data_IF_444506274214
#
_entry.id   IF_444506274214
#
_cell.length_a   1.000
_cell.length_b   1.000
_cell.length_c   1.000
_cell.angle_alpha   90.00
_cell.angle_beta   90.00
_cell.angle_gamma   90.00
#
_symmetry.space_group_name_H-M   'P 1'
#
loop_
_entity.id
_entity.type
_entity.pdbx_description
1 polymer ?
#
# COMPACT_ATOMS: atom_id res chain seq x y z
N UNK A 1 -13.69 -57.63 -2.47
CA UNK A 1 -13.05 -56.45 -3.21
C UNK A 1 -13.93 -55.11 -2.20
N UNK A 2 -13.37 -54.23 -1.87
CA UNK A 2 -13.15 -53.32 -1.53
C UNK A 2 -12.57 -52.27 -2.63
N UNK A 3 -13.70 -51.06 -3.16
CA UNK A 3 -12.97 -49.95 -4.10
C UNK A 3 -12.98 -48.74 -2.71
N UNK A 4 -11.53 -48.44 -2.97
CA UNK A 4 -11.26 -47.36 -2.16
C UNK A 4 -11.44 -46.05 -3.13
N UNK A 5 -12.21 -45.58 -3.00
CA UNK A 5 -12.61 -43.87 -3.68
C UNK A 5 -11.90 -43.07 -2.97
N UNK A 6 -10.56 -42.94 -3.87
CA UNK A 6 -9.65 -41.50 -2.94
C UNK A 6 -10.48 -39.80 -3.60
N UNK A 7 -10.85 -39.20 -2.67
CA UNK A 7 -11.18 -37.72 -2.95
C UNK A 7 -10.42 -36.83 -2.52
N UNK A 8 -9.59 -36.54 -3.96
CA UNK A 8 -8.57 -36.00 -4.09
C UNK A 8 -9.33 -34.43 -4.01
N UNK A 9 -8.87 -33.72 -2.78
CA UNK A 9 -9.71 -32.29 -2.30
C UNK A 9 -8.38 -31.46 -3.30
N UNK A 10 -8.98 -30.94 -4.25
CA UNK A 10 -8.80 -29.60 -4.72
C UNK A 10 -8.32 -28.35 -3.97
N UNK A 11 -7.97 -27.86 -3.59
CA UNK A 11 -7.73 -26.43 -2.29
C UNK A 11 -7.17 -25.61 -3.84
N UNK A 12 -8.77 -24.78 -3.37
CA UNK A 12 -8.60 -23.49 -4.46
C UNK A 12 -7.68 -22.42 -3.99
N UNK A 13 -6.78 -21.80 -3.98
CA UNK A 13 -6.14 -20.69 -3.74
C UNK A 13 -6.45 -19.62 -4.24
N UNK A 14 -7.85 -19.08 -3.31
CA UNK A 14 -7.96 -17.58 -3.98
C UNK A 14 -7.35 -16.91 -4.28
N UNK A 15 -6.45 -16.57 -5.54
CA UNK A 15 -5.18 -15.00 -4.81
C UNK A 15 -6.83 -14.15 -5.57
N UNK A 16 -6.39 -12.94 -4.58
CA UNK A 16 -6.95 -11.78 -4.65
C UNK A 16 -6.03 -10.62 -5.66
N UNK A 17 -6.82 -11.10 -7.16
CA UNK A 17 -5.99 -9.92 -8.01
C UNK A 17 -7.07 -9.17 -7.79
N UNK A 18 -6.16 -7.77 -7.43
CA UNK A 18 -6.77 -6.25 -6.99
C UNK A 18 -6.52 -5.85 -8.93
N UNK A 19 -8.22 -5.40 -9.22
CA UNK A 19 -7.94 -5.09 -10.53
C UNK A 19 -7.61 -3.88 -11.05
N UNK A 20 -6.40 -3.47 -11.30
CA UNK A 20 -5.81 -2.38 -12.13
C UNK A 20 -7.03 -1.75 -12.67
N UNK A 21 -7.12 -0.01 -11.75
CA UNK A 21 -7.79 1.05 -12.41
C UNK A 21 -7.42 1.69 -13.50
N UNK A 22 -7.91 2.67 -14.01
CA UNK A 22 -7.78 3.57 -14.85
C UNK A 22 -8.15 4.54 -14.82
N UNK A 23 -7.39 5.65 -14.11
CA UNK A 23 -8.19 6.96 -13.25
C UNK A 23 -7.95 8.00 -14.59
N UNK A 24 -9.03 9.03 -14.72
CA UNK A 24 -8.62 10.28 -15.84
C UNK A 24 -8.63 11.58 -14.93
N UNK A 25 -7.34 12.24 -15.53
CA UNK A 25 -7.61 13.73 -15.00
C UNK A 25 -7.57 14.62 -16.35
N UNK A 26 -8.35 15.61 -16.02
CA UNK A 26 -8.60 16.78 -17.53
C UNK A 26 -8.03 18.07 -16.89
N UNK A 27 -7.03 18.33 -17.92
CA UNK A 27 -6.13 19.35 -18.29
C UNK A 27 -6.51 19.94 -19.33
N UNK A 28 -6.82 21.27 -19.40
CA UNK A 28 -7.43 22.81 -19.74
C UNK A 28 -6.45 23.86 -18.97
N UNK A 29 -7.08 25.31 -19.57
CA UNK A 29 -6.72 26.65 -19.20
C UNK A 29 -6.28 26.36 -17.80
N UNK A 30 -5.13 26.14 -17.50
CA UNK A 30 -4.46 26.78 -16.04
C UNK A 30 -4.61 25.12 -14.84
N UNK A 31 -5.19 24.49 -15.15
CA UNK A 31 -5.77 23.35 -14.28
C UNK A 31 -5.13 21.85 -14.82
N UNK A 32 -5.42 21.24 -13.91
CA UNK A 32 -5.14 19.84 -13.59
C UNK A 32 -6.43 19.36 -12.54
N UNK A 33 -7.77 18.70 -13.18
CA UNK A 33 -8.96 17.86 -12.35
C UNK A 33 -8.64 16.59 -12.55
N UNK A 34 -8.90 16.19 -11.15
CA UNK A 34 -8.67 16.16 -10.10
C UNK A 34 -7.14 17.04 -10.29
N UNK A 35 -7.28 17.86 -9.22
CA UNK A 35 -5.59 18.30 -9.06
C UNK A 35 -4.43 17.41 -8.06
N UNK A 36 -5.91 16.83 -7.25
CA UNK A 36 -4.91 15.32 -6.40
C UNK A 36 -5.23 14.26 -6.59
N UNK A 37 -4.99 13.11 -6.59
CA UNK A 37 -5.30 12.01 -6.97
C UNK A 37 -4.49 11.03 -5.88
N UNK A 38 -5.45 9.86 -5.50
CA UNK A 38 -5.09 8.63 -4.85
C UNK A 38 -5.40 7.60 -5.70
N UNK A 39 -4.24 6.79 -6.05
CA UNK A 39 -4.08 5.74 -7.26
C UNK A 39 -3.45 4.43 -5.93
N UNK A 40 -4.02 3.02 -6.76
CA UNK A 40 -3.26 1.95 -5.87
C UNK A 40 -1.97 1.65 -7.17
N UNK A 41 -0.59 1.19 -6.33
CA UNK A 41 0.32 0.37 -7.67
C UNK A 41 -0.47 -0.53 -8.45
N UNK A 42 0.35 -0.22 -9.47
CA UNK A 42 -0.92 -0.96 -10.73
C UNK A 42 -1.59 -0.22 -11.23
N UNK A 43 -2.06 0.99 -10.66
CA UNK A 43 -3.03 1.72 -11.66
C UNK A 43 -2.48 2.48 -12.61
N UNK A 44 -3.55 2.82 -13.30
CA UNK A 44 -3.16 3.95 -14.63
C UNK A 44 -3.48 5.03 -14.35
N UNK A 45 -2.85 6.28 -14.70
CA UNK A 45 -3.31 7.74 -14.66
C UNK A 45 -3.50 7.97 -16.46
N UNK A 46 -4.75 8.56 -17.37
CA UNK A 46 -4.45 9.27 -18.63
C UNK A 46 -4.70 10.47 -18.20
N UNK A 47 -4.16 11.70 -18.75
CA UNK A 47 -4.23 13.35 -18.81
C UNK A 47 -5.32 13.17 -20.00
N UNK A 48 -5.99 13.81 -20.03
CA UNK A 48 -6.89 14.19 -21.54
C UNK A 48 -6.73 15.77 -21.45
N UNK A 49 -6.85 16.16 -22.63
CA UNK A 49 -6.71 17.72 -23.04
C UNK A 49 -8.49 18.35 -23.05
N UNK A 50 -8.72 18.96 -22.46
CA UNK A 50 -9.86 19.81 -22.59
C UNK A 50 -9.76 20.92 -23.40
N UNK A 51 -8.61 21.12 -24.42
CA UNK A 51 -8.01 22.49 -24.90
C UNK A 51 -6.99 23.37 -24.31
N UNK A 52 -6.46 23.83 -25.58
CA UNK A 52 -4.82 24.30 -25.44
C UNK A 52 -3.77 23.51 -25.61
N UNK A 53 -2.61 24.04 -25.53
CA UNK A 53 -1.27 23.42 -25.51
C UNK A 53 -0.88 22.84 -23.63
N UNK A 54 -1.02 21.69 -23.26
CA UNK A 54 -0.30 21.43 -22.62
C UNK A 54 0.48 20.26 -22.82
N UNK A 55 1.16 20.22 -21.40
CA UNK A 55 1.93 18.42 -21.42
C UNK A 55 1.70 18.05 -19.94
N UNK A 56 2.50 16.71 -19.37
CA UNK A 56 2.32 16.50 -17.79
C UNK A 56 3.84 16.27 -17.63
N UNK A 57 4.49 17.07 -16.92
CA UNK A 57 5.98 16.83 -16.56
C UNK A 57 6.20 16.74 -15.02
N UNK A 58 6.56 15.74 -14.76
CA UNK A 58 7.17 14.98 -13.41
C UNK A 58 8.22 15.13 -13.21
N UNK A 59 8.99 15.44 -13.94
CA UNK A 59 10.96 15.68 -13.57
C UNK A 59 10.90 17.06 -13.37
N UNK A 60 11.17 17.85 -13.93
CA UNK A 60 11.51 19.46 -13.15
C UNK A 60 10.26 20.11 -12.98
N UNK A 61 10.60 20.69 -11.49
CA UNK A 61 9.42 21.77 -11.33
C UNK A 61 9.79 23.04 -12.00
N UNK A 62 8.62 23.61 -13.24
CA UNK A 62 8.64 24.41 -14.00
C UNK A 62 8.79 26.28 -13.47
N UNK A 63 8.32 26.47 -11.87
CA UNK A 63 8.18 27.39 -11.14
C UNK A 63 9.87 27.70 -10.37
N UNK A 64 10.32 26.29 -9.92
CA UNK A 64 11.79 26.84 -9.25
C UNK A 64 12.51 25.96 -9.64
N UNK A 65 12.58 25.08 -11.00
CA UNK A 65 13.68 25.08 -11.90
C UNK A 65 14.92 23.62 -11.08
N UNK A 66 14.00 22.71 -10.19
CA UNK A 66 14.34 22.14 -9.37
C UNK A 66 13.73 20.24 -9.68
N UNK A 67 14.04 19.62 -9.49
CA UNK A 67 13.66 18.27 -9.56
C UNK A 67 12.61 18.21 -8.48
N UNK A 68 11.82 17.56 -9.11
CA UNK A 68 9.98 17.30 -7.82
C UNK A 68 11.18 16.25 -6.94
N UNK A 69 11.93 15.16 -7.46
CA UNK A 69 12.10 14.31 -6.50
C UNK A 69 11.08 13.06 -6.39
N UNK A 70 10.33 12.62 -7.26
CA UNK A 70 9.03 11.57 -7.61
C UNK A 70 10.11 10.17 -7.67
N UNK A 71 9.31 9.27 -6.67
CA UNK A 71 10.09 8.22 -6.82
C UNK A 71 10.59 7.58 -8.15
N UNK A 72 9.46 7.70 -9.35
CA UNK A 72 9.73 7.40 -10.44
C UNK A 72 9.87 8.72 -11.60
N UNK A 73 10.56 9.72 -12.42
CA UNK A 73 10.40 10.63 -13.20
C UNK A 73 9.29 10.22 -14.13
N UNK A 74 8.70 11.22 -14.90
CA UNK A 74 7.97 10.69 -16.12
C UNK A 74 7.46 12.61 -16.54
N UNK A 75 7.48 12.45 -18.01
CA UNK A 75 6.66 13.59 -18.79
C UNK A 75 6.30 13.23 -20.17
N UNK A 76 5.71 13.84 -20.56
CA UNK A 76 5.20 13.86 -22.09
C UNK A 76 5.14 14.73 -22.94
N UNK A 77 5.61 14.79 -24.00
CA UNK A 77 5.43 16.00 -25.46
C UNK A 77 3.95 16.47 -25.13
N UNK A 78 4.04 17.91 -25.24
CA UNK A 78 2.87 18.91 -24.95
C UNK A 78 2.10 18.40 -26.65
N UNK A 79 0.61 18.72 -26.20
CA UNK A 79 -0.56 18.38 -27.22
C UNK A 79 -1.40 19.70 -27.42
N UNK A 80 -2.35 20.15 -28.48
CA UNK A 80 -2.59 21.22 -28.18
C UNK A 80 -4.22 20.71 -29.00
N UNK A 81 -4.37 19.49 -28.97
CA UNK A 81 -5.74 18.54 -29.53
C UNK A 81 -6.46 18.27 -28.43
N UNK A 82 -7.90 19.07 -28.31
CA UNK A 82 -8.67 18.81 -27.75
C UNK A 82 -9.26 17.75 -27.71
N UNK A 83 -9.91 16.61 -26.77
CA UNK A 83 -9.95 15.75 -26.50
C UNK A 83 -9.03 14.36 -26.48
N UNK A 84 -7.86 14.93 -26.73
CA UNK A 84 -6.89 13.76 -26.71
C UNK A 84 -5.88 13.13 -25.08
N UNK A 85 -5.35 12.22 -25.22
CA UNK A 85 -4.66 11.64 -24.71
C UNK A 85 -3.40 12.24 -24.54
N UNK A 86 -2.64 13.76 -23.59
CA UNK A 86 -1.65 14.17 -23.19
C UNK A 86 -0.79 13.22 -22.97
N UNK A 87 -1.16 12.14 -22.05
CA UNK A 87 -0.04 11.16 -21.14
C UNK A 87 -0.99 9.95 -20.95
N UNK A 88 -0.23 8.74 -20.43
CA UNK A 88 -1.06 7.91 -19.84
C UNK A 88 0.43 6.97 -18.86
N UNK A 89 0.37 7.08 -17.87
CA UNK A 89 1.53 6.27 -17.11
C UNK A 89 0.97 5.03 -16.43
N UNK A 90 1.25 4.32 -15.83
CA UNK A 90 1.01 3.27 -14.53
C UNK A 90 1.94 3.41 -13.66
N UNK A 91 1.50 3.93 -12.63
CA UNK A 91 2.49 3.69 -11.22
C UNK A 91 2.59 2.83 -10.70
N UNK A 92 3.74 2.47 -10.62
CA UNK A 92 4.17 0.61 -10.30
C UNK A 92 5.11 1.07 -8.98
N UNK A 93 5.57 2.01 -8.44
CA UNK A 93 6.36 2.25 -7.57
C UNK A 93 5.43 3.52 -6.32
N UNK A 94 4.98 2.99 -4.81
CA UNK A 94 4.44 3.77 -4.28
C UNK A 94 4.82 5.29 -3.72
N UNK A 95 4.47 6.12 -3.36
CA UNK A 95 4.91 7.55 -3.05
C UNK A 95 3.83 9.06 -3.86
N UNK A 96 4.76 9.48 -3.53
CA UNK A 96 3.81 10.85 -4.04
C UNK A 96 4.65 11.50 -5.46
N UNK A 97 3.97 11.87 -6.60
CA UNK A 97 4.72 12.25 -7.26
C UNK A 97 3.70 13.60 -7.93
N UNK A 98 4.48 14.70 -7.86
CA UNK A 98 4.45 15.88 -8.45
C UNK A 98 4.41 16.22 -9.89
N UNK A 99 3.37 16.96 -10.54
CA UNK A 99 3.74 16.93 -11.29
C UNK A 99 2.82 18.55 -12.14
N UNK A 100 3.73 19.46 -13.10
CA UNK A 100 3.28 20.06 -13.65
C UNK A 100 2.86 20.40 -14.99
N UNK A 101 2.62 21.55 -15.35
CA UNK A 101 2.52 22.18 -17.07
C UNK A 101 3.86 22.90 -17.57
N UNK A 102 4.73 22.02 -18.19
CA UNK A 102 6.07 22.72 -18.92
C UNK A 102 5.99 24.07 -19.29
N UNK A 103 4.50 24.39 -20.46
CA UNK A 103 3.93 24.89 -21.27
C UNK A 103 4.06 26.84 -20.70
N UNK A 104 5.25 27.42 -21.36
CA UNK A 104 5.16 28.45 -20.67
C UNK A 104 4.92 29.21 -19.44
N UNK A 105 4.22 29.97 -18.67
CA UNK A 105 3.91 30.28 -17.60
C UNK A 105 2.55 29.28 -16.59
N UNK A 106 2.10 27.78 -17.53
CA UNK A 106 1.05 27.55 -16.87
C UNK A 106 1.08 27.15 -15.76
N UNK A 107 2.72 26.43 -15.28
CA UNK A 107 2.83 25.99 -14.11
C UNK A 107 2.65 27.52 -12.81
N UNK A 108 3.16 28.49 -13.09
CA UNK A 108 3.00 29.37 -12.19
C UNK A 108 1.60 30.23 -11.77
N UNK A 109 0.85 29.77 -13.23
CA UNK A 109 -0.68 30.17 -12.91
C UNK A 109 -1.61 29.09 -12.47
N UNK A 110 -0.83 28.11 -11.86
CA UNK A 110 -1.56 27.40 -11.01
C UNK A 110 -1.77 25.75 -12.02
N UNK A 111 -1.44 25.51 -12.86
CA UNK A 111 -1.12 24.29 -13.32
C UNK A 111 -0.36 23.32 -12.66
N UNK A 112 -0.89 23.09 -11.54
CA UNK A 112 0.04 21.69 -10.99
C UNK A 112 -0.74 20.68 -10.49
N UNK A 113 -0.30 19.38 -10.24
CA UNK A 113 -1.10 18.77 -9.88
C UNK A 113 -0.36 17.15 -9.02
N UNK A 114 -0.56 16.37 -8.28
CA UNK A 114 -0.16 15.44 -7.91
C UNK A 114 -1.03 13.85 -7.83
N UNK A 115 -0.24 13.00 -7.96
CA UNK A 115 -0.31 11.78 -7.57
C UNK A 115 -0.09 10.95 -6.61
N UNK A 116 -0.98 10.41 -5.53
CA UNK A 116 -0.57 9.68 -4.12
C UNK A 116 -0.71 8.37 -4.60
N UNK A 117 0.49 7.84 -4.95
CA UNK A 117 0.57 6.26 -4.87
C UNK A 117 0.64 5.76 -3.89
N UNK A 118 -0.83 4.75 -3.63
CA UNK A 118 -0.40 3.67 -2.29
C UNK A 118 -0.13 2.30 -2.82
N UNK A 119 0.37 1.56 -1.70
CA UNK A 119 0.24 -0.04 -1.78
C UNK A 119 -0.64 -0.84 -1.08
N UNK A 120 -1.31 -1.16 -1.55
CA UNK A 120 -2.75 -2.25 -1.27
C UNK A 120 -1.79 -3.11 0.32
N UNK A 121 -0.74 -3.27 -0.28
CA UNK A 121 -0.64 -4.76 0.98
C UNK A 121 0.19 -3.87 2.03
N UNK A 122 0.26 -3.00 2.17
CA UNK A 122 0.51 -1.85 3.38
C UNK A 122 -1.03 -1.37 4.11
N UNK A 123 -2.12 -1.64 3.20
CA UNK A 123 -3.10 -1.38 4.51
C UNK A 123 -2.95 -2.52 5.74
N UNK A 124 -2.08 -2.82 6.23
CA UNK A 124 -2.26 -2.80 8.10
C UNK A 124 -2.61 -1.38 8.32
N UNK A 125 -4.18 -1.38 8.78
CA UNK A 125 -4.38 0.00 9.61
C UNK A 125 -3.67 -0.21 10.88
N UNK A 126 -2.48 0.94 10.55
CA UNK A 126 -1.59 0.99 11.70
C UNK A 126 -2.60 2.27 12.37
N UNK A 127 -3.97 1.66 12.75
CA UNK A 127 -4.20 2.37 14.45
C UNK A 127 -2.91 2.19 14.74
N UNK A 128 -2.92 3.80 15.10
CA UNK A 128 -1.68 4.14 15.84
C UNK A 128 -1.75 3.67 17.84
N UNK A 129 -2.37 2.22 17.71
CA UNK A 129 -1.98 1.93 18.82
C UNK A 129 -0.64 1.44 19.48
N UNK A 130 -0.32 2.08 20.20
CA UNK A 130 0.82 1.72 20.44
C UNK A 130 1.67 0.60 21.25
N UNK A 131 0.76 -0.90 20.67
CA UNK A 131 1.48 -2.63 20.54
C UNK A 131 2.86 -2.98 20.89
N UNK A 132 3.46 -3.65 21.68
CA UNK A 132 4.68 -3.58 21.88
C UNK A 132 4.84 -4.96 22.57
N UNK A 133 5.34 -6.09 21.44
CA UNK A 133 6.11 -7.01 22.20
C UNK A 133 7.28 -7.51 22.30
N UNK A 134 7.33 -7.65 23.29
CA UNK A 134 9.19 -7.63 23.79
C UNK A 134 9.40 -8.67 25.16
N UNK A 135 10.33 -9.30 25.23
CA UNK A 135 11.40 -9.34 24.55
C UNK A 135 11.28 -9.72 23.25
N UNK A 136 11.84 -9.00 22.20
CA UNK A 136 11.92 -9.92 21.10
C UNK A 136 13.43 -9.78 20.27
N UNK A 137 14.17 -10.49 20.14
CA UNK A 137 14.18 -12.07 20.94
C UNK A 137 13.75 -12.22 22.33
N UNK A 138 13.25 -13.97 22.25
CA UNK A 138 12.93 -14.07 23.53
C UNK A 138 13.64 -15.59 23.74
N UNK A 139 13.88 -16.12 25.40
CA UNK A 139 13.82 -17.17 25.46
C UNK A 139 13.12 -18.12 25.71
N UNK A 140 11.87 -17.26 26.58
CA UNK A 140 10.42 -18.35 27.29
C UNK A 140 9.72 -17.34 27.24
N UNK A 141 9.37 -16.15 27.06
CA UNK A 141 8.35 -15.37 27.48
C UNK A 141 8.34 -13.88 26.67
N UNK A 142 6.82 -13.49 26.44
CA UNK A 142 7.16 -12.60 25.71
C UNK A 142 5.62 -11.65 26.36
N UNK A 143 5.74 -10.59 26.40
CA UNK A 143 4.75 -9.64 26.98
C UNK A 143 4.51 -8.70 26.28
N UNK A 144 2.61 -8.00 26.26
CA UNK A 144 1.69 -7.10 25.51
C UNK A 144 1.57 -6.07 26.37
N UNK A 145 1.93 -4.83 25.62
CA UNK A 145 1.82 -3.67 25.92
C UNK A 145 1.00 -3.13 25.17
N UNK A 146 0.11 -2.06 25.69
CA UNK A 146 -0.87 -1.12 24.82
C UNK A 146 -1.92 -2.00 24.41
N UNK A 147 -2.25 -3.47 24.66
CA UNK A 147 -3.62 -3.93 24.74
C UNK A 147 -4.54 -3.90 25.73
N UNK A 148 -5.66 -3.14 25.49
CA UNK A 148 -6.55 -2.42 26.21
C UNK A 148 -7.95 -3.52 26.46
N UNK A 149 -8.36 -3.95 27.21
CA UNK A 149 -10.40 -4.21 27.47
C UNK A 149 -9.94 -5.92 26.67
N UNK A 150 -10.90 -6.44 26.45
CA UNK A 150 -11.13 -7.74 26.07
C UNK A 150 -9.97 -8.42 24.75
N UNK A 151 -8.83 -8.91 24.76
CA UNK A 151 -8.16 -9.18 23.81
C UNK A 151 -7.95 -10.29 23.80
N UNK A 152 -7.68 -11.04 22.58
CA UNK A 152 -7.50 -12.17 22.11
C UNK A 152 -5.96 -12.60 21.63
N UNK A 153 -5.28 -12.84 22.27
CA UNK A 153 -3.94 -13.43 21.31
C UNK A 153 -3.47 -14.73 21.22
N UNK A 154 -3.51 -14.95 19.42
CA UNK A 154 -3.22 -16.72 19.07
C UNK A 154 -1.73 -16.61 18.64
N UNK A 155 -1.28 -17.57 19.05
CA UNK A 155 0.35 -18.10 18.13
C UNK A 155 0.39 -19.15 17.58
N UNK A 156 0.80 -19.02 16.69
CA UNK A 156 1.35 -20.17 15.26
C UNK A 156 2.35 -20.23 15.26
N UNK A 157 3.01 -21.76 14.63
CA UNK A 157 4.01 -21.87 14.06
C UNK A 157 4.33 -21.16 12.49
N UNK A 158 5.08 -21.49 11.82
CA UNK A 158 5.82 -21.15 10.13
C UNK A 158 4.73 -21.78 9.30
N UNK A 159 4.27 -22.95 9.95
CA UNK A 159 2.88 -23.52 8.74
C UNK A 159 1.98 -23.10 9.32
N UNK A 160 1.68 -22.22 10.14
CA UNK A 160 0.29 -21.54 10.51
C UNK A 160 -0.58 -22.91 11.11
N UNK A 161 -0.11 -23.41 12.01
CA UNK A 161 -0.57 -24.42 12.75
C UNK A 161 -0.72 -23.18 14.02
N UNK A 162 -1.73 -23.49 14.63
CA UNK A 162 -2.00 -22.42 15.86
C UNK A 162 -1.69 -23.59 16.99
N UNK A 163 -0.95 -22.90 18.13
CA UNK A 163 0.18 -23.85 18.92
C UNK A 163 -0.93 -22.87 20.17
N UNK A 164 -1.05 -22.03 20.78
CA UNK A 164 -1.92 -20.52 22.28
C UNK A 164 -2.68 -20.10 21.50
N UNK A 165 -3.72 -20.28 22.41
CA UNK A 165 -4.67 -18.82 22.37
C UNK A 165 -4.94 -18.60 23.56
N UNK A 166 -4.46 -17.48 23.97
CA UNK A 166 -4.37 -16.96 25.66
C UNK A 166 -5.05 -15.25 25.67
N UNK A 167 -6.13 -14.45 26.02
CA UNK A 167 -6.26 -13.23 26.98
C UNK A 167 -5.32 -12.63 28.02
N UNK A 168 -3.49 -13.46 27.77
CA UNK A 168 -3.11 -12.62 29.09
C UNK A 168 -2.15 -11.75 28.58
N UNK A 169 -1.75 -10.92 28.79
CA UNK A 169 -0.43 -10.35 28.40
C UNK A 169 0.93 -10.76 28.25
N UNK A 170 0.83 -12.06 29.31
CA UNK A 170 2.15 -12.60 29.24
C UNK A 170 1.81 -14.22 28.11
N UNK A 171 2.83 -13.99 27.35
CA UNK A 171 2.80 -15.43 26.55
C UNK A 171 3.94 -16.48 27.03
N UNK A 172 3.43 -17.33 27.27
CA UNK A 172 4.65 -18.66 27.63
C UNK A 172 4.72 -19.14 26.07
N UNK A 173 5.60 -19.30 25.95
CA UNK A 173 6.99 -19.90 24.83
C UNK A 173 7.78 -21.19 25.05
N UNK A 174 7.82 -21.37 26.58
CA UNK A 174 9.14 -22.25 27.30
C UNK A 174 8.67 -23.71 26.49
N UNK A 175 7.33 -24.06 26.54
CA UNK A 175 7.63 -25.65 26.13
C UNK A 175 7.56 -25.67 24.67
N UNK A 176 8.15 -24.50 23.96
CA UNK A 176 8.30 -24.85 22.06
C UNK A 176 9.43 -24.46 21.85
N UNK A 177 9.58 -24.97 20.42
CA UNK A 177 11.16 -25.26 19.92
C UNK A 177 11.77 -23.47 19.55
N UNK A 178 12.99 -23.41 19.78
CA UNK A 178 13.54 -22.24 19.55
C UNK A 178 13.02 -21.99 17.44
N UNK A 179 12.72 -20.69 17.04
CA UNK A 179 12.04 -20.83 15.87
C UNK A 179 11.79 -19.21 15.80
N UNK A 180 10.82 -19.26 14.59
CA UNK A 180 9.92 -17.89 14.33
C UNK A 180 8.50 -18.28 14.49
N UNK A 181 7.70 -17.55 15.46
CA UNK A 181 6.60 -17.87 15.64
C UNK A 181 5.41 -16.62 15.61
N UNK A 182 4.52 -16.94 14.57
CA UNK A 182 3.51 -15.33 14.52
C UNK A 182 2.57 -14.77 15.45
N UNK A 183 2.40 -14.23 15.88
CA UNK A 183 1.47 -13.89 16.86
C UNK A 183 0.49 -12.94 16.49
N UNK A 184 -1.25 -13.15 15.99
CA UNK A 184 -1.97 -12.17 16.21
C UNK A 184 -2.81 -11.69 17.12
N UNK A 185 -2.53 -10.67 17.16
CA UNK A 185 -3.62 -10.48 18.41
C UNK A 185 -4.76 -9.20 18.01
N UNK A 186 -5.87 -9.24 18.62
CA UNK A 186 -7.47 -9.16 18.27
C UNK A 186 -7.84 -8.49 19.49
N UNK A 187 -8.07 -6.77 19.35
CA UNK A 187 -8.27 -6.00 20.11
C UNK A 187 -9.25 -4.99 20.02
N UNK A 188 -10.41 -4.52 20.22
CA UNK A 188 -11.05 -3.59 20.06
C UNK A 188 -11.56 -3.42 18.43
N UNK A 189 -11.65 -4.64 17.81
CA UNK A 189 -12.67 -4.98 16.47
C UNK A 189 -11.25 -4.42 15.34
N UNK A 190 -9.93 -4.56 15.83
CA UNK A 190 -8.66 -4.51 15.15
C UNK A 190 -7.45 -5.91 14.87
N UNK A 191 -7.04 -6.42 14.04
CA UNK A 191 -6.47 -7.27 14.30
C UNK A 191 -4.62 -6.68 13.69
N UNK A 192 -4.28 -7.20 15.08
CA UNK A 192 -2.45 -7.06 14.73
C UNK A 192 -1.63 -8.62 14.46
N UNK A 193 -0.93 -8.40 13.48
CA UNK A 193 0.02 -9.46 13.76
C UNK A 193 1.64 -8.92 13.96
N UNK A 194 2.10 -9.97 14.90
CA UNK A 194 3.45 -9.67 14.66
C UNK A 194 4.94 -10.97 14.80
N UNK A 195 5.60 -10.85 14.29
CA UNK A 195 6.90 -12.16 14.68
C UNK A 195 7.60 -12.12 15.69
N UNK A 196 7.88 -13.44 15.81
CA UNK A 196 8.41 -13.22 17.58
C UNK A 196 9.64 -14.08 17.14
N UNK A 197 10.98 -14.06 17.56
CA UNK A 197 11.99 -15.11 17.46
C UNK A 197 12.37 -15.48 18.60
N UNK A 198 12.36 -16.74 18.75
CA UNK A 198 12.88 -17.56 20.09
C UNK A 198 14.27 -18.61 20.01
N UNK A 199 14.91 -17.81 21.04
CA UNK A 199 16.33 -18.75 20.89
C UNK A 199 16.89 -19.54 22.44
#
# INVERSE_FOLDING_TARGET
>A
MKKFISLLSIALCFFNFSAQTTHTVNAGSYYYTPTNLTVQVGDSVIWINDGGLHDVNGNINSITNQPFNNPVTFDSPSTNSAGAVIFAYKFTVPGTYNYDCSVGSHAANGMVGSVIVTDPSTNINAASTNYLIYPNPTSEFVYLSGVNGDSKTTVYDITGKLLLSTGDKKIDLSSYPNGLYIVNIHSNNTDITHSIIKE
#
